data_IF_674907333092
#
_entry.id   IF_674907333092
#
_cell.length_a   1.000
_cell.length_b   1.000
_cell.length_c   1.000
_cell.angle_alpha   90.00
_cell.angle_beta   90.00
_cell.angle_gamma   90.00
#
_symmetry.space_group_name_H-M   'P 1'
#
loop_
_entity.id
_entity.type
_entity.pdbx_description
1 polymer ?
#
# COMPACT_ATOMS: atom_id res chain seq x y z
N UNK A 1 -2.00 19.37 14.11
CA UNK A 1 -0.83 17.55 13.81
C UNK A 1 0.06 17.28 12.79
N UNK A 2 -0.69 17.22 11.27
CA UNK A 2 -0.20 16.48 10.45
C UNK A 2 0.71 17.60 10.09
N UNK A 3 0.93 19.30 9.90
CA UNK A 3 1.66 19.99 9.22
C UNK A 3 3.22 20.19 10.46
N UNK A 4 2.60 19.95 12.26
CA UNK A 4 3.48 19.87 12.72
C UNK A 4 4.85 18.48 12.72
N UNK A 5 3.89 17.53 12.39
CA UNK A 5 4.76 16.48 12.25
C UNK A 5 5.29 16.15 11.01
N UNK A 6 4.85 16.65 9.95
CA UNK A 6 5.96 16.96 8.70
C UNK A 6 7.04 17.51 8.84
N UNK A 7 6.79 19.06 10.07
CA UNK A 7 8.13 19.45 10.39
C UNK A 7 9.18 18.60 10.69
N UNK A 8 8.51 18.19 11.88
CA UNK A 8 9.40 17.28 12.84
C UNK A 8 10.31 16.20 11.79
N UNK A 9 9.16 15.81 11.04
CA UNK A 9 10.04 14.65 9.88
C UNK A 9 10.96 15.39 9.10
N UNK A 10 10.80 16.87 8.80
CA UNK A 10 11.99 17.05 7.35
C UNK A 10 13.08 17.55 8.05
N UNK A 11 13.02 17.90 9.58
CA UNK A 11 14.00 18.18 10.90
C UNK A 11 15.07 17.19 10.52
N UNK A 12 14.17 16.10 11.07
CA UNK A 12 14.81 15.05 11.40
C UNK A 12 16.06 14.11 10.19
N UNK A 13 15.26 14.32 9.24
CA UNK A 13 15.79 13.32 7.72
C UNK A 13 16.86 14.84 7.43
N UNK A 14 16.29 16.41 7.62
CA UNK A 14 17.55 17.06 7.22
C UNK A 14 18.71 17.20 8.38
N UNK A 15 18.67 16.86 9.92
CA UNK A 15 19.93 16.37 10.04
C UNK A 15 20.79 14.87 10.10
N UNK A 16 19.62 13.67 9.56
CA UNK A 16 20.72 12.60 8.98
C UNK A 16 21.43 12.94 7.58
N UNK A 17 21.14 13.65 6.56
CA UNK A 17 21.65 14.49 5.84
C UNK A 17 22.90 14.98 5.63
N UNK A 18 22.86 15.87 6.92
CA UNK A 18 23.75 16.71 7.82
C UNK A 18 25.07 15.60 7.92
N UNK A 19 24.49 14.91 8.81
CA UNK A 19 25.52 13.49 9.38
C UNK A 19 25.75 12.92 8.48
N UNK A 20 25.54 12.18 7.10
CA UNK A 20 25.84 11.45 5.87
C UNK A 20 27.29 12.71 5.24
N UNK A 21 26.80 14.22 4.75
CA UNK A 21 27.63 14.94 4.56
C UNK A 21 28.63 15.19 5.29
N UNK A 22 28.90 15.55 6.32
CA UNK A 22 29.73 15.37 7.15
C UNK A 22 30.84 13.94 7.74
N UNK A 23 30.34 13.26 7.22
CA UNK A 23 30.80 11.91 7.45
C UNK A 23 31.03 11.12 8.83
N UNK A 24 29.75 11.38 9.77
CA UNK A 24 29.33 10.98 11.15
C UNK A 24 28.37 9.59 10.84
N UNK A 25 27.84 9.49 9.89
CA UNK A 25 27.01 8.01 9.11
C UNK A 25 27.08 8.00 7.61
N UNK A 26 27.71 6.68 7.55
CA UNK A 26 27.93 6.15 6.29
C UNK A 26 27.14 5.06 6.20
N UNK A 27 26.00 5.72 5.32
CA UNK A 27 24.82 4.41 4.31
C UNK A 27 25.71 3.61 2.93
N UNK A 28 24.93 2.73 3.04
CA UNK A 28 25.52 1.77 2.01
C UNK A 28 25.53 3.05 0.39
N UNK A 29 26.54 2.99 -0.58
CA UNK A 29 26.21 3.51 -1.53
C UNK A 29 25.06 3.66 -2.27
N UNK A 30 24.72 2.26 -2.77
CA UNK A 30 23.74 1.90 -3.22
C UNK A 30 22.34 2.80 -2.62
N UNK A 31 22.16 3.12 -1.23
CA UNK A 31 20.80 3.35 -1.08
C UNK A 31 20.75 4.68 -1.20
N UNK A 32 19.15 4.68 -0.88
CA UNK A 32 18.55 5.90 -1.21
C UNK A 32 19.09 7.02 -0.33
N UNK A 33 19.33 7.30 0.96
CA UNK A 33 19.92 7.86 1.55
C UNK A 33 21.51 8.47 1.17
N UNK A 34 22.36 7.54 0.93
CA UNK A 34 23.64 8.34 0.18
C UNK A 34 23.25 8.78 -0.92
N UNK A 35 22.60 8.00 -2.06
CA UNK A 35 22.59 9.01 -3.38
C UNK A 35 21.62 9.96 -3.13
N UNK A 36 20.58 10.40 -2.77
CA UNK A 36 20.08 11.49 -2.29
C UNK A 36 20.95 12.49 -1.85
N UNK A 37 21.72 12.20 -0.60
CA UNK A 37 22.52 13.14 0.31
C UNK A 37 23.64 13.94 -0.80
N UNK A 38 24.05 12.77 -1.82
CA UNK A 38 25.28 12.92 -2.51
C UNK A 38 24.77 13.88 -3.64
N UNK A 39 23.63 13.65 -3.75
CA UNK A 39 23.02 14.00 -5.12
C UNK A 39 23.79 15.56 -5.75
N UNK A 40 23.40 15.88 -6.87
CA UNK A 40 23.53 17.02 -7.76
C UNK A 40 22.49 17.61 -8.62
N UNK A 41 22.42 19.25 -8.61
CA UNK A 41 21.52 19.13 -9.50
C UNK A 41 22.04 19.48 -10.75
N UNK A 42 21.42 20.05 -12.01
CA UNK A 42 22.15 20.90 -13.28
C UNK A 42 22.97 21.48 -13.33
N UNK A 43 23.10 22.49 -12.23
CA UNK A 43 24.17 23.30 -11.82
C UNK A 43 25.06 22.73 -11.14
N UNK A 44 25.11 21.37 -10.82
CA UNK A 44 26.49 20.93 -9.88
C UNK A 44 26.56 21.21 -8.57
N UNK A 45 25.87 21.63 -8.06
CA UNK A 45 25.65 22.11 -7.07
C UNK A 45 24.51 20.62 -6.11
N UNK A 46 25.09 20.33 -4.54
CA UNK A 46 24.29 19.80 -3.87
C UNK A 46 22.99 19.87 -3.29
N UNK A 47 22.34 19.32 -3.66
CA UNK A 47 20.62 19.49 -3.31
C UNK A 47 20.70 20.22 -1.52
N UNK A 48 19.73 21.28 -1.55
CA UNK A 48 19.85 21.95 -0.38
C UNK A 48 19.50 20.48 0.66
N UNK A 49 19.62 20.31 2.18
CA UNK A 49 19.32 20.21 3.57
C UNK A 49 18.06 19.76 3.14
N UNK A 50 16.99 20.98 3.14
CA UNK A 50 15.27 20.81 3.57
C UNK A 50 14.87 19.59 1.71
N UNK A 51 15.32 20.50 0.70
CA UNK A 51 15.37 19.58 -0.81
C UNK A 51 15.56 18.03 -0.58
N UNK A 52 17.42 17.78 -0.28
CA UNK A 52 17.13 16.11 -0.32
C UNK A 52 16.60 15.54 1.11
N UNK A 53 16.12 15.87 2.16
CA UNK A 53 15.38 15.52 2.88
C UNK A 53 13.64 15.03 2.03
N UNK A 54 13.17 15.94 2.01
CA UNK A 54 11.58 15.90 0.87
C UNK A 54 11.76 15.09 -0.26
N UNK A 55 13.54 14.58 -0.62
CA UNK A 55 13.47 13.61 -1.66
C UNK A 55 13.42 12.35 -0.74
N UNK A 56 14.31 12.38 0.36
CA UNK A 56 14.16 11.42 0.86
C UNK A 56 13.32 10.92 1.72
N UNK A 57 12.58 11.40 2.35
CA UNK A 57 10.96 11.32 2.47
C UNK A 57 10.09 10.81 1.45
N UNK A 58 10.32 11.20 0.71
CA UNK A 58 9.44 10.48 -0.60
C UNK A 58 9.71 9.55 -0.88
N UNK A 59 10.95 8.58 -1.00
CA UNK A 59 11.63 7.56 -0.62
C UNK A 59 10.52 6.33 0.64
N UNK A 60 10.86 7.09 1.64
CA UNK A 60 10.36 6.53 2.60
C UNK A 60 9.01 5.92 2.90
N UNK A 61 8.29 7.74 2.89
CA UNK A 61 6.68 7.21 2.90
C UNK A 61 6.03 5.71 1.82
N UNK A 62 6.43 5.71 0.59
CA UNK A 62 5.81 4.52 0.20
C UNK A 62 6.21 3.09 1.12
N UNK A 63 7.35 2.91 1.60
CA UNK A 63 7.51 1.95 2.52
C UNK A 63 7.08 1.64 3.43
N UNK A 64 6.55 2.80 4.13
CA UNK A 64 5.25 2.93 5.50
C UNK A 64 4.03 2.74 5.00
N UNK A 65 3.68 2.95 3.52
CA UNK A 65 2.13 3.24 3.09
C UNK A 65 2.25 1.18 2.50
N UNK A 66 2.76 0.47 2.63
CA UNK A 66 2.87 -0.70 2.15
C UNK A 66 2.32 -1.50 3.52
N UNK A 67 2.92 -0.92 4.43
CA UNK A 67 2.80 -1.95 5.89
C UNK A 67 1.16 -1.77 6.79
N UNK A 68 0.52 -0.79 5.26
CA UNK A 68 -1.12 -1.01 5.79
C UNK A 68 -1.74 -1.94 5.26
N UNK A 69 -1.53 -2.15 4.20
CA UNK A 69 -1.98 -3.14 3.16
C UNK A 69 -1.82 -4.69 3.99
N UNK A 70 -0.65 -4.63 5.04
CA UNK A 70 -0.22 -6.04 5.22
C UNK A 70 -1.42 -6.71 6.38
N UNK A 71 -2.06 -5.68 7.48
CA UNK A 71 -3.18 -6.01 7.96
C UNK A 71 -4.04 -5.92 7.49
N UNK A 72 -4.70 -5.29 6.30
CA UNK A 72 -6.07 -5.63 5.35
C UNK A 72 -5.97 -7.27 4.80
N UNK A 73 -4.53 -7.52 4.11
CA UNK A 73 -4.05 -9.13 3.97
C UNK A 73 -4.65 -10.47 5.07
N UNK A 74 -4.01 -9.51 6.32
CA UNK A 74 -3.81 -10.58 7.73
C UNK A 74 -5.76 -10.81 7.94
N UNK A 75 -6.35 -9.26 7.79
CA UNK A 75 -7.76 -9.35 8.07
C UNK A 75 -8.64 -10.24 6.85
N UNK A 76 -8.22 -10.07 5.61
CA UNK A 76 -8.86 -11.26 4.53
C UNK A 76 -8.54 -12.66 5.15
N UNK A 77 -7.47 -12.72 5.23
CA UNK A 77 -7.04 -14.47 5.51
C UNK A 77 -7.61 -14.68 7.11
N UNK A 78 -8.43 -13.74 7.77
CA UNK A 78 -8.66 -14.39 8.88
C UNK A 78 -10.15 -14.66 8.74
N UNK A 79 -10.81 -13.92 7.63
CA UNK A 79 -12.49 -13.62 7.33
C UNK A 79 -12.61 -14.51 6.08
N UNK A 80 -12.50 -14.73 5.78
CA UNK A 80 -11.81 -15.87 4.24
C UNK A 80 -11.05 -17.10 4.57
N UNK A 81 -11.09 -17.86 5.53
CA UNK A 81 -10.35 -18.94 5.34
C UNK A 81 -10.13 -20.10 4.23
N UNK A 82 -10.98 -19.68 3.55
CA UNK A 82 -10.74 -20.61 1.85
C UNK A 82 -9.61 -20.24 1.55
N UNK A 83 -9.76 -18.84 1.39
CA UNK A 83 -8.38 -17.97 0.63
C UNK A 83 -7.61 -18.66 1.15
N UNK A 84 -6.98 -18.59 2.86
CA UNK A 84 -6.03 -19.24 3.36
C UNK A 84 -5.88 -20.47 3.29
N UNK A 85 -6.80 -21.40 3.05
CA UNK A 85 -6.34 -22.85 2.47
C UNK A 85 -5.62 -22.85 1.33
N UNK A 86 -6.78 -21.86 -0.06
CA UNK A 86 -6.25 -21.92 -1.57
C UNK A 86 -4.18 -21.53 -1.44
N UNK A 87 -3.95 -20.58 -1.00
CA UNK A 87 -2.80 -20.24 -0.34
C UNK A 87 -1.78 -21.07 0.10
N UNK A 88 -2.34 -21.74 1.16
CA UNK A 88 -1.48 -23.15 1.39
C UNK A 88 -1.52 -23.90 0.52
N UNK A 89 -2.27 -24.36 0.02
CA UNK A 89 -2.53 -25.71 -0.65
C UNK A 89 -1.28 -26.06 -1.97
N UNK A 90 -0.50 -25.20 -2.05
CA UNK A 90 0.71 -25.34 -3.02
C UNK A 90 1.42 -23.86 -3.56
N UNK A 91 2.03 -23.80 -4.55
CA UNK A 91 2.84 -23.05 -5.31
C UNK A 91 2.09 -22.09 -6.73
N UNK A 92 0.62 -21.63 -6.23
CA UNK A 92 -0.16 -21.13 -6.65
C UNK A 92 -0.04 -19.63 -7.18
N UNK A 93 1.25 -19.05 -7.27
CA UNK A 93 1.74 -17.49 -7.68
C UNK A 93 0.40 -16.72 -8.57
N UNK A 94 -0.24 -17.84 -9.39
CA UNK A 94 -1.44 -16.94 -9.67
C UNK A 94 -2.56 -16.86 -8.89
N UNK A 95 -2.92 -17.35 -7.82
CA UNK A 95 -3.75 -16.88 -7.06
C UNK A 95 -3.44 -16.04 -5.93
N UNK A 96 -2.21 -16.35 -5.83
CA UNK A 96 -1.57 -15.19 -4.97
C UNK A 96 -1.63 -13.80 -5.16
N UNK A 97 -1.61 -13.60 -6.45
CA UNK A 97 -1.47 -12.19 -7.22
C UNK A 97 -3.15 -11.67 -7.31
N UNK A 98 -4.26 -12.78 -7.49
CA UNK A 98 -5.61 -12.98 -7.91
C UNK A 98 -6.00 -12.22 -6.36
N UNK A 99 -5.37 -12.97 -4.84
CA UNK A 99 -5.46 -12.76 -3.30
C UNK A 99 -5.23 -11.10 -3.27
N UNK A 100 -3.76 -10.74 -3.80
CA UNK A 100 -3.14 -9.88 -3.31
C UNK A 100 -4.01 -8.57 -4.12
N UNK A 101 -4.59 -8.34 -5.26
CA UNK A 101 -5.50 -7.80 -6.11
C UNK A 101 -7.13 -7.50 -5.55
N UNK A 102 -7.45 -8.39 -5.20
CA UNK A 102 -8.85 -8.73 -4.28
C UNK A 102 -8.49 -7.73 -2.88
N UNK A 103 -7.86 -7.81 -2.42
CA UNK A 103 -7.34 -6.85 -1.34
C UNK A 103 -7.37 -5.60 -1.45
N UNK A 104 -7.04 -5.18 -2.61
CA UNK A 104 -6.30 -4.06 -3.21
C UNK A 104 -7.76 -3.58 -3.20
N UNK A 105 -8.74 -4.15 -4.16
CA UNK A 105 -9.69 -3.73 -4.48
C UNK A 105 -10.90 -3.42 -3.09
N UNK A 106 -11.02 -4.36 -2.53
CA UNK A 106 -12.20 -4.31 -1.43
C UNK A 106 -11.61 -3.56 -0.12
N UNK A 107 -10.42 -3.65 0.17
CA UNK A 107 -10.44 -2.59 0.96
C UNK A 107 -9.99 -1.10 1.27
N UNK A 108 -11.02 -0.44 1.92
CA UNK A 108 -10.41 1.24 1.68
C UNK A 108 -8.90 1.51 2.27
N UNK A 109 -8.14 1.33 1.34
CA UNK A 109 -6.42 1.76 1.29
C UNK A 109 -6.49 3.69 1.77
N UNK A 110 -6.71 4.24 0.36
CA UNK A 110 -7.37 5.20 0.36
C UNK A 110 -8.85 5.50 -0.07
N UNK A 111 -9.63 5.77 0.59
CA UNK A 111 -10.88 5.34 0.04
C UNK A 111 -11.48 6.44 -1.45
N UNK A 112 -10.33 8.07 -0.71
CA UNK A 112 -10.87 8.96 -1.93
C UNK A 112 -9.34 9.96 -1.63
N UNK A 113 -9.04 10.36 -3.04
CA UNK A 113 -7.77 11.63 -3.27
C UNK A 113 -8.72 12.89 -3.69
N UNK A 114 -8.11 13.75 -3.43
CA UNK A 114 -9.11 15.49 -3.00
C UNK A 114 -7.84 16.27 -3.97
N UNK A 115 -8.92 16.84 -4.86
CA UNK A 115 -8.11 18.11 -6.07
C UNK A 115 -8.90 19.27 -5.81
N UNK A 116 -8.52 20.26 -6.64
CA UNK A 116 -9.29 21.62 -6.81
C UNK A 116 -9.24 22.05 -7.68
N UNK A 117 -9.78 22.23 -8.87
CA UNK A 117 -9.93 22.50 -9.88
C UNK A 117 -9.49 23.90 -10.21
N UNK A 118 -8.11 23.66 -11.10
CA UNK A 118 -7.23 25.06 -11.47
C UNK A 118 -7.25 25.76 -12.86
N UNK A 119 -8.39 25.29 -13.68
CA UNK A 119 -9.08 26.22 -14.67
C UNK A 119 -10.55 25.53 -14.57
N UNK A 120 -11.57 26.57 -14.75
CA UNK A 120 -12.74 25.93 -15.07
C UNK A 120 -12.89 25.43 -16.19
N UNK A 121 -13.91 24.35 -16.10
CA UNK A 121 -13.98 23.43 -17.21
C UNK A 121 -15.47 22.55 -16.90
N UNK A 122 -15.98 22.26 -18.11
CA UNK A 122 -16.76 21.38 -18.51
C UNK A 122 -17.32 19.78 -19.03
N UNK A 123 -17.92 19.09 -17.74
CA UNK A 123 -17.82 18.00 -17.94
C UNK A 123 -19.30 16.74 -17.62
N UNK A 124 -19.80 16.21 -18.89
CA UNK A 124 -21.17 15.62 -18.61
C UNK A 124 -21.88 16.62 -18.56
N UNK A 125 -22.38 17.90 -18.92
CA UNK A 125 -23.08 18.47 -18.82
C UNK A 125 -23.00 19.57 -16.95
N UNK A 126 -21.80 19.48 -16.56
CA UNK A 126 -21.58 19.79 -15.36
C UNK A 126 -20.48 20.89 -15.14
N UNK A 127 -20.77 22.10 -15.02
CA UNK A 127 -19.28 23.11 -14.98
C UNK A 127 -18.81 23.29 -13.61
N UNK A 128 -17.73 23.03 -13.82
CA UNK A 128 -16.62 22.45 -12.70
C UNK A 128 -15.92 24.35 -12.61
N UNK A 129 -16.71 25.05 -11.51
CA UNK A 129 -15.65 26.36 -11.22
C UNK A 129 -14.18 26.48 -11.11
N UNK A 130 -13.52 27.29 -11.75
CA UNK A 130 -12.39 27.57 -10.67
C UNK A 130 -12.38 27.49 -8.92
N UNK A 131 -11.11 26.48 -8.59
CA UNK A 131 -11.05 26.61 -7.20
C UNK A 131 -12.05 25.78 -6.41
N UNK A 132 -13.47 24.88 -7.18
CA UNK A 132 -13.74 24.09 -6.78
C UNK A 132 -13.28 22.92 -6.02
N UNK A 133 -13.81 22.39 -5.06
CA UNK A 133 -13.19 20.98 -4.33
C UNK A 133 -13.34 19.84 -4.94
N UNK A 134 -12.60 18.81 -5.99
CA UNK A 134 -13.69 17.67 -6.25
C UNK A 134 -12.68 16.45 -5.18
N UNK A 135 -13.37 15.40 -5.22
CA UNK A 135 -13.00 14.28 -4.91
C UNK A 135 -13.12 12.92 -5.70
N UNK A 136 -11.98 12.17 -6.03
CA UNK A 136 -11.82 10.83 -6.70
C UNK A 136 -12.42 10.32 -5.76
N UNK A 137 -13.36 9.52 -5.78
CA UNK A 137 -14.13 8.23 -5.16
C UNK A 137 -13.13 7.22 -5.42
N UNK A 138 -12.14 6.35 -4.83
CA UNK A 138 -11.28 5.32 -5.44
C UNK A 138 -12.38 4.15 -4.93
N UNK A 139 -12.50 3.75 -3.86
CA UNK A 139 -13.09 3.19 -2.86
C UNK A 139 -14.31 2.59 -3.56
N UNK A 140 -15.37 3.60 -3.82
CA UNK A 140 -16.75 3.61 -5.28
C UNK A 140 -16.47 2.92 -6.00
N UNK A 141 -15.36 3.49 -7.20
CA UNK A 141 -15.01 2.88 -7.90
C UNK A 141 -14.24 1.53 -7.83
N UNK A 142 -13.45 1.04 -7.87
CA UNK A 142 -13.55 -0.59 -7.07
C UNK A 142 -14.36 -1.34 -6.57
N UNK A 143 -15.62 -0.45 -6.06
CA UNK A 143 -17.07 -1.17 -6.00
C UNK A 143 -18.16 -0.76 -6.53
N UNK A 144 -17.84 -0.52 -7.25
CA UNK A 144 -19.19 -0.07 -9.08
C UNK A 144 -19.50 -1.20 -9.41
N UNK A 145 -20.81 -1.41 -9.42
CA UNK A 145 -21.39 -2.52 -9.56
C UNK A 145 -21.61 -2.93 -11.04
N UNK A 146 -21.27 -1.62 -11.86
CA UNK A 146 -21.03 -1.42 -13.58
C UNK A 146 -19.93 -2.23 -13.69
N UNK A 147 -18.97 -2.42 -13.19
CA UNK A 147 -17.39 -2.37 -13.61
C UNK A 147 -17.61 -3.64 -12.76
N UNK A 148 -17.85 -3.74 -11.53
CA UNK A 148 -17.78 -5.22 -10.83
C UNK A 148 -18.85 -6.37 -10.17
N UNK A 149 -18.45 -7.43 -10.85
CA UNK A 149 -19.83 -8.47 -10.42
C UNK A 149 -19.49 -8.69 -8.86
N UNK A 150 -20.91 -8.44 -8.06
CA UNK A 150 -20.91 -8.63 -6.60
C UNK A 150 -19.76 -7.70 -5.69
N UNK A 151 -19.72 -6.81 -5.88
CA UNK A 151 -18.33 -5.82 -5.62
C UNK A 151 -18.62 -5.71 -3.98
N UNK A 152 -19.12 -6.45 -2.98
CA UNK A 152 -19.67 -6.03 -2.07
C UNK A 152 -18.84 -7.70 -1.06
N UNK A 153 -18.99 -8.70 -2.03
CA UNK A 153 -17.92 -9.70 -1.76
C UNK A 153 -16.86 -10.02 -2.23
N UNK A 154 -15.66 -10.25 -0.82
CA UNK A 154 -14.59 -10.54 -1.42
C UNK A 154 -14.18 -11.89 -1.91
N UNK A 155 -13.58 -11.65 -3.53
CA UNK A 155 -13.72 -13.15 -4.57
C UNK A 155 -12.17 -12.87 -4.93
N UNK A 156 -11.02 -13.59 -5.02
CA UNK A 156 -10.06 -13.56 -5.51
C UNK A 156 -9.96 -14.11 -7.03
N UNK A 157 -10.90 -14.71 -7.41
CA UNK A 157 -11.35 -15.30 -8.45
C UNK A 157 -11.33 -14.55 -9.79
N UNK A 158 -11.74 -13.37 -9.26
CA UNK A 158 -12.12 -12.45 -10.70
C UNK A 158 -11.15 -11.50 -11.01
N UNK A 159 -10.18 -11.92 -10.86
CA UNK A 159 -8.92 -11.78 -11.04
C UNK A 159 -8.19 -12.75 -12.14
N UNK A 160 -8.63 -13.41 -12.32
CA UNK A 160 -8.20 -14.76 -12.93
C UNK A 160 -8.11 -14.14 -14.19
N UNK A 161 -8.94 -13.96 -14.80
CA UNK A 161 -9.26 -13.37 -16.30
C UNK A 161 -9.82 -11.62 -16.43
N UNK A 162 -9.69 -11.13 -15.54
CA UNK A 162 -9.69 -9.49 -15.46
C UNK A 162 -8.70 -8.68 -16.64
N UNK A 163 -9.89 -7.80 -17.69
CA UNK A 163 -8.71 -7.26 -18.34
C UNK A 163 -7.90 -6.16 -18.46
N UNK A 164 -7.63 -6.02 -16.76
CA UNK A 164 -6.65 -4.81 -16.24
C UNK A 164 -6.75 -3.24 -16.83
N UNK A 165 -8.15 -3.46 -16.75
CA UNK A 165 -8.73 -1.60 -16.97
C UNK A 165 -8.43 -0.86 -15.80
N UNK A 166 -7.17 0.22 -16.70
CA UNK A 166 -6.40 1.05 -15.49
C UNK A 166 -7.74 2.25 -14.99
N UNK A 167 -8.76 2.25 -15.56
CA UNK A 167 -9.90 3.10 -15.18
C UNK A 167 -11.13 2.37 -14.17
N UNK A 168 -10.96 1.04 -14.33
CA UNK A 168 -12.23 0.49 -13.24
C UNK A 168 -11.38 -0.14 -12.14
N UNK A 169 -10.19 -0.39 -11.85
CA UNK A 169 -9.86 -0.90 -10.82
C UNK A 169 -8.36 0.51 -10.99
N UNK A 170 -8.54 0.72 -9.54
CA UNK A 170 -7.83 2.53 -9.65
C UNK A 170 -7.68 2.36 -7.66
N UNK A 171 -7.01 1.32 -6.86
CA UNK A 171 -6.85 1.66 -5.41
C UNK A 171 -5.73 2.09 -4.79
N UNK A 172 -4.64 2.39 -5.95
CA UNK A 172 -3.19 3.39 -5.55
C UNK A 172 -3.80 4.61 -6.77
N UNK A 173 -4.75 4.56 -7.40
CA UNK A 173 -4.42 6.14 -8.71
C UNK A 173 -5.52 4.95 -10.35
N UNK A 174 -5.21 5.86 -10.93
CA UNK A 174 -5.61 5.27 -11.98
C UNK A 174 -5.16 5.74 -13.31
N UNK A 175 -5.32 5.11 -14.77
CA UNK A 175 -4.62 5.71 -15.80
C UNK A 175 -3.37 5.08 -16.33
N UNK A 176 -2.49 5.83 -17.23
CA UNK A 176 -1.56 4.83 -17.63
C UNK A 176 -0.45 5.91 -16.37
N UNK A 177 0.42 4.84 -16.44
CA UNK A 177 1.57 4.88 -15.20
C UNK A 177 2.54 6.04 -15.73
N UNK A 178 2.67 6.69 -16.61
CA UNK A 178 3.98 7.48 -17.25
C UNK A 178 2.99 8.45 -16.88
N UNK A 179 1.99 8.92 -17.46
CA UNK A 179 1.00 10.08 -18.20
C UNK A 179 0.27 10.49 -16.90
N UNK A 180 -0.63 9.88 -16.12
CA UNK A 180 -1.40 10.40 -14.99
C UNK A 180 -1.20 9.48 -13.56
N UNK A 181 -1.56 10.15 -12.56
CA UNK A 181 -1.26 10.17 -11.41
C UNK A 181 -1.59 9.13 -10.84
N UNK A 182 -1.15 7.72 -11.37
CA UNK A 182 -0.97 6.34 -11.16
C UNK A 182 -0.03 6.31 -10.13
N UNK A 183 0.30 5.32 -8.96
CA UNK A 183 0.97 5.07 -7.87
C UNK A 183 2.11 4.23 -8.65
N UNK A 184 3.60 5.11 -8.79
CA UNK A 184 4.91 4.43 -9.55
C UNK A 184 4.96 2.99 -8.72
N UNK A 185 4.71 2.99 -7.40
CA UNK A 185 5.22 2.36 -6.53
C UNK A 185 3.97 0.63 -6.28
N UNK A 186 3.43 0.66 -7.27
CA UNK A 186 2.03 -0.07 -7.43
C UNK A 186 2.60 -1.39 -7.52
N UNK A 187 3.57 -1.86 -8.08
CA UNK A 187 4.39 -3.02 -8.61
C UNK A 187 4.85 -3.73 -7.48
N UNK A 188 5.60 -2.94 -6.94
CA UNK A 188 6.11 -3.15 -5.79
C UNK A 188 5.63 -3.61 -4.17
N UNK A 189 4.31 -2.64 -4.58
CA UNK A 189 3.53 -3.22 -3.16
C UNK A 189 3.09 -4.35 -3.42
N UNK A 190 2.69 -4.60 -4.92
CA UNK A 190 1.88 -6.14 -5.06
C UNK A 190 2.64 -7.51 -4.70
N UNK A 191 4.10 -7.02 -5.03
CA UNK A 191 5.21 -8.08 -4.59
C UNK A 191 5.63 -8.46 -2.81
N UNK A 192 5.52 -6.95 -2.49
CA UNK A 192 5.59 -6.83 -0.74
C UNK A 192 4.51 -7.75 -0.19
N UNK A 193 3.35 -7.20 -0.68
CA UNK A 193 1.96 -8.41 0.18
C UNK A 193 1.68 -9.37 -0.58
N UNK A 194 2.17 -9.94 -1.88
CA UNK A 194 2.56 -11.11 -1.85
C UNK A 194 3.25 -12.30 -0.97
N UNK A 195 4.60 -11.53 -0.83
CA UNK A 195 5.62 -11.76 0.43
C UNK A 195 4.42 -12.27 1.58
N UNK A 196 4.32 -11.24 1.97
CA UNK A 196 3.05 -11.14 3.85
C UNK A 196 2.38 -11.80 3.65
N UNK A 197 1.81 -12.03 2.23
CA UNK A 197 0.16 -12.84 2.66
C UNK A 197 1.15 -14.54 2.52
N UNK A 198 2.19 -14.95 1.63
CA UNK A 198 3.42 -16.19 1.95
C UNK A 198 3.48 -16.53 3.16
N UNK A 199 4.13 -15.37 3.68
CA UNK A 199 4.15 -15.91 5.20
C UNK A 199 3.20 -15.64 6.27
N UNK A 200 2.03 -14.70 6.07
CA UNK A 200 1.08 -14.90 7.08
C UNK A 200 0.34 -15.96 6.93
N UNK A 201 0.42 -16.97 5.71
CA UNK A 201 -0.54 -18.11 5.30
C UNK A 201 0.20 -19.56 5.15
N UNK A 202 1.63 -19.81 5.14
CA UNK A 202 2.42 -20.44 5.06
C UNK A 202 3.30 -20.41 6.06
N UNK A 203 4.38 -19.39 6.58
CA UNK A 203 5.62 -19.98 7.04
C UNK A 203 5.36 -19.18 8.69
N UNK A 204 4.26 -18.86 9.46
CA UNK A 204 3.82 -18.44 10.82
C UNK A 204 2.58 -19.25 11.14
N UNK A 205 2.37 -19.67 12.39
CA UNK A 205 0.99 -19.44 12.94
C UNK A 205 0.69 -18.83 14.01
N UNK A 206 -0.27 -18.12 14.07
CA UNK A 206 -0.10 -16.73 15.04
C UNK A 206 -2.05 -17.23 15.49
N UNK A 207 -2.03 -16.70 16.39
CA UNK A 207 -3.62 -16.79 16.80
C UNK A 207 -4.54 -15.01 16.53
N UNK A 208 -5.56 -14.96 16.94
CA UNK A 208 -5.94 -13.76 16.20
C UNK A 208 -7.11 -13.71 17.47
N UNK A 209 -6.60 -12.79 18.50
CA UNK A 209 -7.21 -12.59 19.70
C UNK A 209 -8.94 -11.86 19.21
N UNK A 210 -9.83 -12.02 20.13
CA UNK A 210 -10.52 -11.18 20.23
C UNK A 210 -10.77 -9.58 20.09
N UNK A 211 -11.04 -8.90 18.98
CA UNK A 211 -10.64 -6.96 19.19
C UNK A 211 -11.93 -6.65 17.88
N UNK A 212 -11.72 -5.96 17.76
CA UNK A 212 -12.59 -4.75 16.94
C UNK A 212 -11.88 -4.63 15.40
N UNK A 213 -12.73 -5.43 14.68
CA UNK A 213 -12.09 -5.59 13.46
C UNK A 213 -13.15 -4.89 12.31
N UNK A 214 -13.98 -3.86 12.42
CA UNK A 214 -14.45 -3.12 11.86
C UNK A 214 -13.72 -1.83 11.44
N UNK A 215 -13.80 -1.68 9.97
CA UNK A 215 -12.91 -0.76 9.64
C UNK A 215 -13.33 0.73 9.62
N UNK A 216 -12.57 1.15 10.07
CA UNK A 216 -12.33 2.77 10.74
C UNK A 216 -12.07 3.46 8.93
N UNK A 217 -13.21 4.28 8.67
CA UNK A 217 -13.47 5.03 7.46
C UNK A 217 -13.35 6.46 7.96
N UNK A 218 -12.93 7.28 9.02
CA UNK A 218 -12.53 7.93 9.74
C UNK A 218 -11.15 8.42 9.79
N UNK A 219 -10.14 7.31 9.27
CA UNK A 219 -8.58 7.38 9.32
C UNK A 219 -8.76 7.69 7.69
N UNK A 220 -7.20 7.96 7.21
CA UNK A 220 -6.30 8.13 6.20
C UNK A 220 -4.92 7.51 6.62
N UNK A 221 -4.53 6.74 6.58
CA UNK A 221 -5.18 5.12 5.68
C UNK A 221 -6.54 4.58 6.44
N UNK A 222 -7.33 4.08 5.80
CA UNK A 222 -8.51 3.55 6.70
C UNK A 222 -7.45 2.02 7.27
N UNK A 223 -7.93 1.71 8.52
CA UNK A 223 -7.53 0.49 8.75
C UNK A 223 -8.56 -0.19 9.64
N UNK A 224 -8.65 -1.44 10.46
CA UNK A 224 -9.41 -1.87 11.61
C UNK A 224 -8.72 -1.13 12.84
N UNK A 225 -9.84 -1.55 12.96
CA UNK A 225 -10.08 -0.20 14.95
C UNK A 225 -9.00 -0.73 15.39
N UNK A 226 -8.54 -2.08 15.80
CA UNK A 226 -7.91 -2.61 16.30
C UNK A 226 -6.38 -2.59 15.71
N UNK A 227 -6.49 -2.27 14.55
CA UNK A 227 -5.07 -2.39 13.57
C UNK A 227 -4.80 -3.95 13.04
N UNK A 228 -5.46 -4.70 13.65
CA UNK A 228 -5.60 -6.22 13.66
C UNK A 228 -4.16 -7.13 14.49
N UNK A 229 -4.73 -7.18 15.67
CA UNK A 229 -3.45 -7.74 16.28
C UNK A 229 -3.24 -9.04 16.51
N UNK A 230 -2.11 -9.64 16.51
CA UNK A 230 -1.77 -10.60 16.44
C UNK A 230 -1.41 -11.27 17.88
N UNK A 231 -1.27 -12.64 17.71
CA UNK A 231 -0.64 -12.86 19.03
C UNK A 231 -0.11 -14.96 18.71
N UNK A 232 0.98 -15.04 19.99
CA UNK A 232 0.96 -16.20 20.28
C UNK A 232 2.01 -16.62 18.69
N UNK A 233 2.79 -15.78 18.19
CA UNK A 233 3.65 -15.95 16.49
C UNK A 233 4.71 -17.06 16.69
N UNK A 234 4.57 -17.96 15.67
CA UNK A 234 5.19 -18.91 16.29
C UNK A 234 5.91 -19.70 14.59
N UNK A 235 7.01 -19.80 14.51
CA UNK A 235 7.37 -20.70 12.79
C UNK A 235 6.48 -21.78 12.37
N UNK A 236 5.90 -21.45 11.38
CA UNK A 236 5.60 -23.00 10.99
C UNK A 236 6.59 -24.02 10.36
N UNK A 237 6.82 -25.17 11.23
CA UNK A 237 7.85 -26.20 11.07
C UNK A 237 7.06 -26.95 9.50
N UNK A 238 8.34 -26.94 8.78
CA UNK A 238 8.22 -27.32 7.34
C UNK A 238 8.42 -28.80 8.20
N UNK A 239 6.73 -29.22 7.71
CA UNK A 239 6.37 -30.95 7.76
C UNK A 239 7.51 -31.68 7.89
N UNK A 240 7.53 -32.10 9.52
CA UNK A 240 8.60 -33.25 9.16
C UNK A 240 7.21 -34.17 9.15
N UNK A 241 7.26 -35.38 8.72
CA UNK A 241 6.48 -36.85 8.05
C UNK A 241 5.73 -37.17 9.54
N UNK A 242 4.14 -36.96 9.65
CA UNK A 242 3.74 -37.77 10.58
C UNK A 242 4.19 -38.87 10.88
N UNK A 243 4.90 -38.73 12.84
CA UNK A 243 5.29 -39.69 13.50
C UNK A 243 4.18 -40.46 13.22
N UNK A 244 3.82 -41.68 12.75
CA UNK A 244 2.53 -42.94 12.77
C UNK A 244 3.04 -43.25 14.62
N UNK A 245 1.98 -42.63 15.58
CA UNK A 245 1.95 -43.60 16.62
C UNK A 245 1.07 -44.25 16.26
N UNK A 246 1.86 -45.76 16.57
CA UNK A 246 1.68 -46.98 16.48
C UNK A 246 1.13 -47.74 18.17
#
# INVERSE_FOLDING_TARGET
WARLARKRSNRWIESIIGDIRDARIHPPEQSAAHVIAWHRDLEGELLTPHVAAVELLNVIRPIVAVGVYIPFAAHALHRHPECRRKLQAGDNASYTESFVQEVRRFYPFFPAVAARVRREFEWNGYRFPKGRRVLLDLYGTDHDARSWESPETFQPERFRDWDRSPFSFIPQGGGEYHVHHRCPGEWITIELMKLASQVLSKDIQYDVPEQDLRIDYSRLPALPRSRFIISNVRPKLAGGPAASLS
#
